data_IF_906591031644
#
_entry.id   IF_906591031644
#
_cell.length_a   1.000
_cell.length_b   1.000
_cell.length_c   1.000
_cell.angle_alpha   90.00
_cell.angle_beta   90.00
_cell.angle_gamma   90.00
#
_symmetry.space_group_name_H-M   'P 1'
#
loop_
_entity.id
_entity.type
_entity.pdbx_description
1 polymer ?
#
# COMPACT_ATOMS: atom_id res chain seq x y z
N UNK A 1 18.17 64.26 -58.40
CA UNK A 1 19.36 63.75 -58.36
C UNK A 1 19.27 61.95 -58.25
N UNK A 2 20.83 61.60 -58.40
CA UNK A 2 20.84 60.15 -59.36
C UNK A 2 20.27 59.33 -57.85
N UNK A 3 19.19 58.57 -58.49
CA UNK A 3 18.59 57.45 -57.84
C UNK A 3 19.24 55.90 -58.53
N UNK A 4 20.11 55.03 -57.41
CA UNK A 4 21.24 53.87 -58.11
C UNK A 4 20.03 52.50 -58.63
N UNK A 5 19.96 52.62 -59.69
CA UNK A 5 19.54 51.14 -60.27
C UNK A 5 20.57 50.03 -60.21
N UNK A 6 20.07 48.95 -59.52
CA UNK A 6 21.14 47.67 -59.31
C UNK A 6 20.77 46.71 -60.14
N UNK A 7 22.05 46.14 -61.04
CA UNK A 7 22.36 45.82 -62.49
C UNK A 7 21.96 44.41 -62.16
N UNK A 8 21.69 43.56 -61.10
CA UNK A 8 21.20 42.56 -61.07
C UNK A 8 19.62 42.33 -60.98
N UNK A 9 18.89 41.20 -61.57
CA UNK A 9 17.77 41.04 -61.68
C UNK A 9 17.05 40.44 -60.85
N UNK A 10 17.03 40.93 -59.38
CA UNK A 10 16.42 39.82 -58.51
C UNK A 10 16.22 41.72 -57.76
N UNK A 11 14.50 42.08 -57.44
CA UNK A 11 14.06 42.88 -56.72
C UNK A 11 13.77 42.28 -55.40
N UNK A 12 14.12 42.97 -54.43
CA UNK A 12 14.31 42.09 -52.96
C UNK A 12 12.45 42.03 -52.22
N UNK A 13 11.65 41.30 -53.04
CA UNK A 13 10.40 40.70 -52.87
C UNK A 13 10.84 40.31 -51.33
N UNK A 14 10.82 41.00 -50.39
CA UNK A 14 9.66 41.02 -49.13
C UNK A 14 8.39 40.58 -49.40
N UNK A 15 7.91 39.54 -48.52
CA UNK A 15 6.49 39.45 -48.25
C UNK A 15 5.74 40.99 -47.92
N UNK A 16 5.20 41.40 -49.62
CA UNK A 16 5.26 42.86 -49.28
C UNK A 16 5.05 42.91 -50.76
N UNK A 17 4.11 44.40 -51.21
CA UNK A 17 3.83 44.58 -52.37
C UNK A 17 4.79 45.55 -52.94
N UNK A 18 5.38 45.73 -54.78
CA UNK A 18 6.21 46.70 -55.22
C UNK A 18 5.33 48.18 -55.20
N UNK A 19 5.96 49.01 -54.62
CA UNK A 19 5.47 50.61 -54.08
C UNK A 19 5.35 50.88 -55.43
N UNK A 20 6.17 50.83 -56.73
CA UNK A 20 5.73 51.38 -58.00
C UNK A 20 4.59 51.14 -58.44
N UNK A 21 4.20 49.37 -58.06
CA UNK A 21 2.71 48.93 -58.47
C UNK A 21 1.71 49.27 -58.29
N UNK A 22 1.95 49.40 -56.77
CA UNK A 22 0.88 49.93 -55.90
C UNK A 22 0.67 51.68 -56.12
N UNK A 23 1.63 52.67 -56.55
CA UNK A 23 1.34 53.42 -56.89
C UNK A 23 0.65 53.85 -58.29
N UNK A 24 0.72 53.26 -59.36
CA UNK A 24 -0.03 52.75 -60.35
C UNK A 24 -0.76 52.72 -60.27
N UNK A 25 -0.99 51.72 -59.48
CA UNK A 25 -2.46 51.46 -59.14
C UNK A 25 -3.68 52.31 -58.30
N UNK A 26 -3.36 53.34 -57.38
CA UNK A 26 -3.55 54.33 -56.66
C UNK A 26 -4.16 55.13 -57.43
N UNK A 27 -2.87 55.48 -58.31
CA UNK A 27 -3.25 56.42 -59.64
C UNK A 27 -4.23 56.34 -60.64
N UNK A 28 -4.53 54.89 -60.92
CA UNK A 28 -6.03 54.60 -61.87
C UNK A 28 -6.70 54.23 -61.61
N UNK A 29 -7.11 53.90 -60.02
CA UNK A 29 -8.21 54.01 -59.41
C UNK A 29 -8.49 55.20 -58.73
N UNK A 30 -7.83 55.99 -58.90
CA UNK A 30 -8.03 57.78 -58.26
C UNK A 30 -8.44 58.47 -59.39
N UNK A 31 -7.62 58.37 -60.40
CA UNK A 31 -8.51 58.39 -61.68
C UNK A 31 -9.91 58.09 -62.27
N UNK A 32 -9.91 56.38 -61.83
CA UNK A 32 -11.25 56.12 -62.28
C UNK A 32 -12.48 56.52 -61.28
N UNK A 33 -11.89 56.50 -59.65
CA UNK A 33 -12.87 57.22 -59.05
C UNK A 33 -13.19 58.58 -59.25
N UNK A 34 -12.53 59.37 -59.84
CA UNK A 34 -13.01 60.76 -60.23
C UNK A 34 -13.34 60.74 -61.45
N UNK A 35 -13.20 59.98 -62.52
CA UNK A 35 -14.16 59.87 -63.76
C UNK A 35 -15.65 59.61 -63.04
N UNK A 36 -15.82 58.37 -61.97
CA UNK A 36 -17.22 58.14 -61.89
C UNK A 36 -18.04 58.99 -60.76
N UNK A 37 -17.08 59.51 -60.22
CA UNK A 37 -17.81 61.06 -59.43
C UNK A 37 -18.17 62.01 -61.06
N UNK A 38 -17.80 62.64 -61.57
CA UNK A 38 -17.82 62.94 -62.66
C UNK A 38 -19.48 62.61 -63.43
N UNK A 39 -19.06 61.80 -63.52
CA UNK A 39 -20.28 61.08 -64.60
C UNK A 39 -21.80 60.90 -63.70
N UNK A 40 -21.49 61.08 -62.25
CA UNK A 40 -22.70 60.82 -61.15
C UNK A 40 -23.12 62.23 -61.01
N UNK A 41 -22.03 63.17 -61.27
CA UNK A 41 -22.49 64.51 -61.06
C UNK A 41 -23.33 65.35 -62.22
N UNK A 42 -22.68 64.53 -63.06
CA UNK A 42 -23.48 64.81 -64.52
C UNK A 42 -24.73 64.29 -64.64
N UNK A 43 -24.62 62.53 -64.34
CA UNK A 43 -25.67 62.37 -64.18
C UNK A 43 -26.86 62.46 -63.15
N UNK A 44 -26.65 63.23 -61.89
CA UNK A 44 -27.00 63.63 -61.02
C UNK A 44 -27.58 65.30 -61.68
N UNK A 45 -27.12 66.10 -62.55
CA UNK A 45 -27.13 67.02 -62.93
C UNK A 45 -29.02 66.70 -63.83
N UNK A 46 -28.13 65.98 -64.91
CA UNK A 46 -29.43 65.51 -66.11
C UNK A 46 -30.78 64.89 -65.36
N UNK A 47 -30.97 64.14 -64.38
CA UNK A 47 -31.65 63.88 -63.19
C UNK A 47 -32.39 65.35 -62.26
N UNK A 48 -31.79 66.30 -61.89
CA UNK A 48 -32.30 67.26 -61.45
C UNK A 48 -33.17 68.33 -63.05
N UNK A 49 -32.52 68.28 -64.04
CA UNK A 49 -32.85 68.81 -64.97
C UNK A 49 -33.90 68.01 -65.89
N UNK A 50 -34.45 66.83 -65.55
CA UNK A 50 -35.61 66.00 -66.16
C UNK A 50 -36.57 66.06 -64.90
N UNK A 51 -36.50 66.07 -63.56
CA UNK A 51 -36.73 66.45 -62.54
C UNK A 51 -37.78 67.71 -62.88
N UNK A 52 -36.99 68.69 -63.02
CA UNK A 52 -37.56 69.64 -63.55
C UNK A 52 -38.63 70.16 -64.60
N UNK A 53 -37.90 69.22 -65.92
CA UNK A 53 -38.80 69.12 -67.31
C UNK A 53 -39.63 68.36 -66.85
N UNK A 54 -39.54 67.51 -66.28
CA UNK A 54 -41.14 66.27 -65.63
C UNK A 54 -42.00 67.67 -64.93
N UNK A 55 -41.59 67.77 -63.58
CA UNK A 55 -42.44 69.32 -63.21
C UNK A 55 -43.13 70.51 -63.95
N UNK A 56 -42.35 70.67 -64.98
CA UNK A 56 -42.64 71.57 -65.98
C UNK A 56 -43.50 71.15 -67.34
N UNK A 57 -43.68 69.82 -68.17
CA UNK A 57 -44.51 69.22 -68.44
C UNK A 57 -45.69 68.54 -67.65
N UNK A 58 -45.77 68.32 -66.70
CA UNK A 58 -46.82 67.85 -65.65
C UNK A 58 -47.51 69.28 -65.17
N UNK A 59 -47.19 70.61 -65.00
CA UNK A 59 -47.66 71.88 -65.02
C UNK A 59 -48.63 72.21 -66.37
N UNK A 60 -47.42 72.27 -67.22
CA UNK A 60 -48.10 72.39 -68.87
C UNK A 60 -49.14 71.57 -69.49
N UNK A 61 -49.13 70.25 -68.32
CA UNK A 61 -50.02 69.37 -69.00
C UNK A 61 -51.44 69.92 -68.09
N UNK A 62 -51.39 70.26 -67.03
CA UNK A 62 -52.33 70.84 -66.08
C UNK A 62 -52.83 72.05 -66.28
N UNK A 63 -52.20 73.23 -66.59
CA UNK A 63 -52.15 74.50 -67.62
C UNK A 63 -52.94 74.25 -68.55
N UNK A 64 -53.10 73.05 -69.43
CA UNK A 64 -53.44 72.71 -70.64
C UNK A 64 -55.37 72.74 -70.75
N UNK A 65 -56.28 73.62 -71.55
CA UNK A 65 -57.20 73.40 -71.10
C UNK A 65 -57.03 71.59 -71.90
N UNK A 66 -58.99 71.32 -71.29
CA UNK A 66 -59.12 69.48 -71.81
C UNK A 66 -59.45 70.26 -72.86
N UNK A 67 -58.78 68.81 -74.09
CA UNK A 67 -59.17 69.04 -75.41
C UNK A 67 -61.10 69.00 -76.17
N UNK A 68 -61.43 70.05 -76.30
CA UNK A 68 -62.72 70.12 -76.54
C UNK A 68 -62.48 69.26 -78.84
N UNK A 69 -62.65 68.17 -78.34
CA UNK A 69 -63.35 67.54 -79.70
C UNK A 69 -64.21 67.76 -80.67
N UNK A 70 -65.88 68.40 -79.97
CA UNK A 70 -66.93 68.90 -80.78
C UNK A 70 -66.48 69.52 -81.63
N UNK A 71 -65.40 70.44 -81.23
CA UNK A 71 -64.68 71.78 -82.32
C UNK A 71 -64.56 71.06 -83.63
N UNK A 72 -64.16 69.68 -83.47
CA UNK A 72 -63.74 68.95 -84.70
C UNK A 72 -65.21 68.34 -85.37
N UNK A 73 -65.99 67.40 -84.72
CA UNK A 73 -67.29 66.86 -85.17
C UNK A 73 -67.92 66.94 -83.76
N UNK A 74 -69.25 66.68 -83.61
CA UNK A 74 -70.33 65.93 -82.85
C UNK A 74 -69.78 64.52 -82.03
N UNK A 75 -69.43 63.84 -83.39
CA UNK A 75 -68.99 62.18 -82.88
C UNK A 75 -67.79 62.08 -82.41
N UNK A 76 -66.70 62.94 -83.06
CA UNK A 76 -65.81 63.08 -81.97
C UNK A 76 -65.84 63.50 -80.64
N UNK A 77 -66.72 64.08 -80.38
CA UNK A 77 -67.26 64.89 -78.65
C UNK A 77 -67.72 63.09 -78.04
N UNK A 78 -68.83 62.47 -78.69
CA UNK A 78 -69.55 61.21 -78.13
C UNK A 78 -68.50 59.77 -77.98
N UNK A 79 -67.31 59.76 -78.72
CA UNK A 79 -66.13 59.06 -78.68
C UNK A 79 -65.16 59.58 -77.49
N UNK A 80 -64.88 60.94 -77.15
CA UNK A 80 -64.59 60.93 -75.79
C UNK A 80 -64.99 60.53 -75.10
N UNK A 81 -66.20 60.78 -75.13
CA UNK A 81 -67.28 60.86 -73.49
C UNK A 81 -67.36 59.38 -73.18
N UNK A 82 -67.28 58.73 -74.32
CA UNK A 82 -67.14 57.13 -73.61
C UNK A 82 -65.76 56.67 -73.83
N UNK A 83 -64.40 56.92 -73.87
CA UNK A 83 -63.78 56.79 -73.88
C UNK A 83 -63.10 57.28 -72.36
N UNK A 84 -63.65 58.73 -72.14
CA UNK A 84 -63.52 58.86 -70.78
C UNK A 84 -64.32 57.73 -69.37
N UNK A 85 -65.35 57.35 -69.58
CA UNK A 85 -66.47 56.49 -69.18
C UNK A 85 -65.37 55.13 -68.89
N UNK A 86 -65.07 54.89 -70.27
CA UNK A 86 -64.35 53.62 -70.18
C UNK A 86 -63.44 53.99 -69.30
N UNK A 87 -61.99 54.78 -69.44
CA UNK A 87 -60.66 54.85 -68.89
C UNK A 87 -61.37 55.23 -67.66
N UNK A 88 -62.11 55.67 -66.80
CA UNK A 88 -62.59 55.67 -65.68
C UNK A 88 -63.25 53.91 -65.12
N UNK A 89 -64.13 53.33 -65.95
CA UNK A 89 -64.73 52.31 -65.26
C UNK A 89 -63.00 51.15 -65.16
N UNK A 90 -62.04 51.30 -66.58
CA UNK A 90 -60.73 50.56 -66.16
C UNK A 90 -60.14 50.63 -64.79
N UNK A 91 -60.16 52.40 -64.53
CA UNK A 91 -59.50 52.48 -62.90
C UNK A 91 -60.15 51.53 -62.26
N UNK A 92 -62.07 51.79 -61.64
CA UNK A 92 -62.39 51.64 -60.58
C UNK A 92 -62.64 49.68 -61.08
N UNK A 93 -61.86 49.28 -61.20
CA UNK A 93 -61.59 47.79 -61.96
C UNK A 93 -61.21 47.30 -61.14
N UNK A 94 -59.11 48.22 -61.69
CA UNK A 94 -58.18 48.22 -61.27
C UNK A 94 -57.82 48.27 -59.69
N UNK A 95 -58.44 49.50 -59.50
CA UNK A 95 -58.39 49.68 -58.15
C UNK A 95 -59.57 48.37 -56.74
N UNK A 96 -60.60 48.24 -57.33
CA UNK A 96 -61.09 46.97 -56.91
C UNK A 96 -60.18 45.84 -57.06
N UNK A 97 -59.60 45.67 -57.72
CA UNK A 97 -58.55 44.32 -57.91
C UNK A 97 -57.30 44.07 -57.06
N UNK A 98 -57.11 45.75 -57.10
CA UNK A 98 -55.76 45.84 -56.19
C UNK A 98 -56.19 45.94 -54.69
N UNK A 99 -57.72 46.03 -54.64
CA UNK A 99 -57.78 46.26 -53.07
C UNK A 99 -58.33 44.62 -52.49
N UNK A 100 -59.03 44.15 -53.65
CA UNK A 100 -59.33 42.48 -53.31
C UNK A 100 -58.15 41.59 -53.47
N UNK A 101 -56.92 41.82 -53.86
CA UNK A 101 -55.57 41.17 -54.02
C UNK A 101 -54.74 41.61 -52.87
N UNK A 102 -55.02 43.09 -52.30
CA UNK A 102 -54.13 43.12 -51.00
C UNK A 102 -54.93 42.39 -49.73
N UNK A 103 -56.70 41.83 -49.68
CA UNK A 103 -56.78 41.83 -48.86
C UNK A 103 -56.76 40.41 -48.77
N UNK A 104 -56.52 39.94 -49.97
CA UNK A 104 -56.52 38.06 -50.57
C UNK A 104 -55.21 38.35 -49.37
N UNK A 105 -53.99 39.16 -49.89
CA UNK A 105 -52.72 38.16 -49.71
C UNK A 105 -52.41 39.00 -47.75
N UNK A 106 -53.30 40.12 -47.42
CA UNK A 106 -53.47 39.78 -45.97
C UNK A 106 -53.73 39.01 -44.88
N UNK A 107 -54.69 38.52 -46.01
CA UNK A 107 -55.62 37.23 -45.27
C UNK A 107 -54.57 36.10 -45.16
N UNK A 108 -53.97 35.40 -46.34
CA UNK A 108 -53.11 34.34 -46.54
C UNK A 108 -51.37 34.20 -45.79
N UNK A 109 -51.38 35.99 -45.11
CA UNK A 109 -50.53 36.48 -44.19
C UNK A 109 -50.67 35.85 -42.56
N UNK A 110 -52.30 36.34 -42.36
CA UNK A 110 -52.83 36.18 -41.01
C UNK A 110 -52.35 34.35 -41.13
N UNK A 111 -53.27 33.56 -42.11
CA UNK A 111 -53.40 32.25 -41.87
C UNK A 111 -52.38 31.74 -41.48
N UNK A 112 -51.30 31.87 -42.65
CA UNK A 112 -49.72 31.78 -42.49
C UNK A 112 -49.01 31.98 -41.28
N UNK A 113 -49.29 32.79 -40.58
CA UNK A 113 -48.67 33.73 -39.14
C UNK A 113 -49.34 32.05 -38.09
N UNK A 114 -50.74 32.03 -37.62
CA UNK A 114 -51.37 31.80 -37.07
C UNK A 114 -51.51 30.21 -37.30
N UNK A 115 -50.82 29.10 -38.59
CA UNK A 115 -50.48 28.39 -38.72
C UNK A 115 -49.12 28.03 -37.81
N UNK A 116 -48.11 28.83 -38.63
CA UNK A 116 -46.74 28.88 -37.83
C UNK A 116 -46.73 28.97 -36.20
N UNK A 117 -47.71 29.38 -35.65
CA UNK A 117 -47.76 30.15 -34.14
C UNK A 117 -48.19 28.12 -33.28
N UNK A 118 -49.41 27.81 -34.27
CA UNK A 118 -50.04 26.83 -33.81
C UNK A 118 -48.86 25.72 -33.88
N UNK A 119 -48.22 25.19 -34.89
CA UNK A 119 -47.07 24.09 -35.33
C UNK A 119 -45.94 24.70 -34.53
N UNK A 120 -45.69 26.03 -34.21
CA UNK A 120 -44.51 26.35 -32.52
C UNK A 120 -45.02 25.67 -31.63
N UNK A 121 -46.05 25.77 -31.25
CA UNK A 121 -46.83 25.60 -29.71
C UNK A 121 -46.62 24.43 -29.97
N UNK A 122 -47.29 23.19 -30.52
CA UNK A 122 -47.37 21.70 -31.04
C UNK A 122 -46.03 20.96 -30.51
N UNK A 123 -45.01 21.48 -31.21
CA UNK A 123 -43.47 20.63 -31.55
C UNK A 123 -43.42 21.65 -30.13
N UNK A 124 -43.14 23.06 -29.29
CA UNK A 124 -42.86 23.19 -28.39
C UNK A 124 -43.53 22.06 -26.82
N UNK A 125 -44.69 22.00 -26.87
CA UNK A 125 -45.75 20.96 -26.45
C UNK A 125 -44.80 19.57 -26.35
N UNK A 126 -44.75 19.32 -27.41
CA UNK A 126 -44.29 17.36 -27.63
C UNK A 126 -42.88 17.59 -26.96
N UNK A 127 -42.16 18.18 -27.30
CA UNK A 127 -40.71 18.11 -27.03
C UNK A 127 -40.63 18.46 -25.23
N UNK A 128 -41.55 19.50 -24.62
CA UNK A 128 -41.43 19.44 -23.52
C UNK A 128 -42.06 17.79 -22.42
N UNK A 129 -42.72 17.34 -23.47
CA UNK A 129 -43.26 16.17 -23.11
C UNK A 129 -42.30 15.06 -23.21
N UNK A 130 -41.55 15.21 -23.88
CA UNK A 130 -40.56 14.15 -24.16
C UNK A 130 -39.36 14.10 -23.51
N UNK A 131 -38.84 15.32 -23.13
CA UNK A 131 -38.34 15.89 -22.06
C UNK A 131 -38.81 15.53 -20.74
N UNK A 132 -40.17 15.58 -20.36
CA UNK A 132 -40.56 14.83 -18.82
C UNK A 132 -40.75 13.40 -18.83
N UNK A 133 -40.62 12.74 -20.24
CA UNK A 133 -40.79 11.24 -20.05
C UNK A 133 -39.44 10.89 -20.12
N UNK A 134 -38.53 11.26 -20.61
CA UNK A 134 -36.86 11.02 -20.25
C UNK A 134 -36.55 11.51 -18.56
N UNK A 135 -36.95 12.25 -18.34
CA UNK A 135 -36.52 12.84 -16.79
C UNK A 135 -37.47 12.08 -16.01
N UNK A 136 -38.22 11.63 -15.86
CA UNK A 136 -38.99 10.74 -15.05
C UNK A 136 -38.60 9.00 -15.57
N UNK A 137 -38.21 8.72 -16.62
CA UNK A 137 -37.76 7.24 -16.52
C UNK A 137 -36.05 7.44 -16.48
N UNK A 138 -34.99 8.42 -16.50
CA UNK A 138 -33.99 8.35 -15.86
C UNK A 138 -33.89 8.80 -14.40
N UNK A 139 -35.02 8.96 -13.17
CA UNK A 139 -34.95 9.18 -12.07
C UNK A 139 -35.57 7.81 -11.59
N UNK A 140 -36.51 6.96 -12.62
CA UNK A 140 -37.04 5.71 -11.90
C UNK A 140 -35.77 5.28 -11.86
N UNK A 141 -35.19 5.04 -13.04
CA UNK A 141 -33.61 4.03 -13.53
C UNK A 141 -32.53 4.35 -12.56
N UNK A 142 -32.54 5.87 -11.90
CA UNK A 142 -31.47 5.93 -10.70
C UNK A 142 -32.10 5.82 -9.33
N UNK A 143 -33.28 5.31 -9.42
CA UNK A 143 -33.78 4.94 -7.84
C UNK A 143 -33.67 3.29 -7.84
N UNK A 144 -34.16 2.94 -8.85
CA UNK A 144 -33.78 1.42 -8.86
C UNK A 144 -32.74 0.84 -8.63
N UNK A 145 -31.61 1.54 -9.72
CA UNK A 145 -29.72 1.32 -9.28
C UNK A 145 -29.58 1.84 -7.70
N UNK A 146 -29.94 3.12 -7.47
CA UNK A 146 -29.81 2.72 -5.64
C UNK A 146 -30.39 1.68 -4.99
N UNK A 147 -31.63 1.79 -5.10
CA UNK A 147 -32.61 0.87 -4.77
C UNK A 147 -31.62 -0.69 -4.56
N UNK A 148 -30.80 -1.39 -5.39
CA UNK A 148 -30.19 -2.64 -5.82
C UNK A 148 -28.93 -2.58 -5.33
N UNK A 149 -28.06 -1.02 -5.44
CA UNK A 149 -26.70 -0.98 -4.33
C UNK A 149 -27.25 -1.26 -3.27
N UNK A 150 -28.25 -0.49 -2.23
CA UNK A 150 -28.39 -0.63 -1.21
C UNK A 150 -28.86 -2.12 -0.58
N UNK A 151 -29.35 -3.00 -1.58
CA UNK A 151 -29.81 -4.18 -1.27
C UNK A 151 -28.37 -5.01 -1.07
N UNK A 152 -27.88 -4.85 -2.36
CA UNK A 152 -26.24 -5.66 -2.27
C UNK A 152 -25.57 -5.04 -1.41
N UNK A 153 -25.28 -3.92 -0.41
CA UNK A 153 -24.24 -3.31 0.41
C UNK A 153 -25.03 -4.00 1.59
N UNK A 154 -26.21 -4.25 2.04
CA UNK A 154 -26.80 -4.90 3.30
C UNK A 154 -26.88 -6.26 3.24
N UNK A 155 -26.79 -7.01 1.95
CA UNK A 155 -26.25 -8.18 1.84
C UNK A 155 -25.00 -8.60 2.24
N UNK A 156 -24.00 -8.10 1.87
CA UNK A 156 -22.66 -8.08 1.50
C UNK A 156 -22.31 -7.53 3.20
N UNK A 157 -22.67 -6.85 3.91
CA UNK A 157 -22.92 -6.70 5.52
C UNK A 157 -23.33 -7.73 6.41
N UNK A 158 -24.18 -8.17 5.88
CA UNK A 158 -25.04 -9.26 6.85
C UNK A 158 -24.23 -10.70 6.55
N UNK A 159 -23.49 -10.89 5.15
CA UNK A 159 -22.94 -12.39 5.27
C UNK A 159 -21.78 -11.58 6.16
N UNK A 160 -21.02 -10.51 5.73
CA UNK A 160 -19.64 -10.08 6.68
C UNK A 160 -19.48 -10.15 7.80
N UNK A 161 -20.83 -10.19 8.63
CA UNK A 161 -21.05 -9.79 9.79
C UNK A 161 -21.46 -11.61 10.15
N UNK A 162 -22.02 -12.03 9.75
CA UNK A 162 -22.04 -13.62 10.18
C UNK A 162 -21.08 -14.23 9.80
N UNK A 163 -20.43 -14.03 8.84
CA UNK A 163 -18.85 -14.71 9.14
C UNK A 163 -18.50 -14.53 10.17
N UNK A 164 -18.09 -13.39 10.47
CA UNK A 164 -17.58 -12.64 11.65
C UNK A 164 -17.64 -12.90 12.35
N UNK A 165 -18.76 -13.89 12.79
CA UNK A 165 -19.62 -14.61 13.98
C UNK A 165 -19.35 -15.92 13.90
N UNK A 166 -19.03 -16.82 13.06
CA UNK A 166 -18.79 -17.76 13.11
C UNK A 166 -17.12 -18.04 13.23
N UNK A 167 -16.93 -17.11 12.45
CA UNK A 167 -15.40 -17.10 12.92
C UNK A 167 -15.24 -17.14 14.58
N UNK A 168 -15.61 -16.13 14.86
CA UNK A 168 -15.59 -15.53 16.55
C UNK A 168 -15.78 -17.11 17.34
N UNK A 169 -16.85 -17.57 17.02
CA UNK A 169 -17.14 -18.72 17.59
C UNK A 169 -16.49 -20.33 17.92
N UNK A 170 -15.98 -20.35 16.68
CA UNK A 170 -14.81 -21.21 16.21
C UNK A 170 -13.67 -21.34 16.79
N UNK A 171 -13.30 -20.29 16.79
CA UNK A 171 -12.08 -19.18 17.76
C UNK A 171 -12.34 -19.77 19.02
N UNK A 172 -13.38 -19.17 19.77
CA UNK A 172 -13.53 -19.63 21.13
C UNK A 172 -14.08 -21.13 21.59
N UNK A 173 -13.96 -21.92 20.72
CA UNK A 173 -13.95 -23.08 21.06
C UNK A 173 -13.32 -24.17 20.53
N UNK A 174 -11.90 -23.20 20.15
CA UNK A 174 -10.76 -24.03 19.71
C UNK A 174 -10.18 -23.69 20.77
N UNK A 175 -10.07 -21.73 21.32
CA UNK A 175 -9.76 -21.31 22.89
C UNK A 175 -10.20 -22.54 24.04
N UNK A 176 -11.18 -22.96 24.00
CA UNK A 176 -11.91 -24.35 25.23
C UNK A 176 -11.29 -25.32 24.98
N UNK A 177 -11.16 -25.94 23.31
CA UNK A 177 -10.37 -27.41 23.45
C UNK A 177 -8.79 -26.69 23.50
N UNK A 178 -7.82 -25.97 23.24
CA UNK A 178 -7.10 -25.87 23.72
C UNK A 178 -6.51 -25.75 25.27
N UNK A 179 -7.47 -25.08 26.11
CA UNK A 179 -7.51 -25.19 27.37
C UNK A 179 -8.00 -26.24 28.44
N UNK A 180 -8.39 -27.28 27.51
CA UNK A 180 -8.85 -28.28 27.81
C UNK A 180 -7.76 -29.60 28.03
N UNK A 181 -7.22 -29.70 26.83
CA UNK A 181 -5.76 -30.36 26.39
C UNK A 181 -4.36 -29.61 27.80
N UNK A 182 -4.60 -28.48 27.48
CA UNK A 182 -3.45 -28.11 28.65
C UNK A 182 -3.94 -28.51 29.85
N UNK A 183 -4.83 -28.36 30.04
CA UNK A 183 -5.48 -29.14 31.83
C UNK A 183 -5.10 -30.54 31.59
N UNK A 184 -5.51 -31.27 30.73
CA UNK A 184 -4.93 -32.70 30.65
C UNK A 184 -3.74 -32.92 30.90
N UNK A 185 -2.73 -32.37 29.91
CA UNK A 185 -1.60 -32.56 29.71
C UNK A 185 -0.95 -32.14 31.23
N UNK A 186 -1.32 -31.01 32.12
CA UNK A 186 -0.64 -30.60 33.00
C UNK A 186 -0.94 -32.14 34.03
N UNK A 187 -2.78 -32.32 34.05
CA UNK A 187 -2.58 -33.70 35.11
C UNK A 187 -1.61 -34.70 34.51
N UNK A 188 -0.96 -35.11 33.53
CA UNK A 188 -0.96 -35.90 33.49
C UNK A 188 0.86 -35.46 33.79
N UNK A 189 1.45 -34.10 33.73
CA UNK A 189 2.80 -33.89 34.30
C UNK A 189 2.40 -34.19 35.88
N UNK A 190 1.72 -33.59 36.68
CA UNK A 190 1.37 -33.62 38.11
C UNK A 190 1.72 -35.05 38.39
N UNK A 191 1.31 -35.69 37.91
CA UNK A 191 0.72 -37.81 38.12
C UNK A 191 2.25 -37.71 37.69
N UNK A 192 2.67 -37.84 36.88
CA UNK A 192 4.00 -38.09 36.45
C UNK A 192 5.08 -37.46 37.32
N UNK A 193 5.40 -36.60 37.92
CA UNK A 193 5.75 -35.92 39.20
C UNK A 193 5.94 -36.25 40.27
N UNK A 194 4.80 -36.48 40.70
CA UNK A 194 4.40 -37.37 42.11
C UNK A 194 4.72 -38.69 42.27
N UNK A 195 4.66 -39.48 40.88
CA UNK A 195 5.18 -40.83 41.05
C UNK A 195 6.55 -41.27 40.70
N UNK A 196 7.24 -40.00 40.37
CA UNK A 196 8.78 -40.08 40.13
C UNK A 196 9.44 -39.40 41.80
N UNK A 197 8.86 -38.36 42.37
CA UNK A 197 8.74 -38.06 43.70
C UNK A 197 9.07 -39.09 44.76
N UNK A 198 7.46 -40.04 44.85
CA UNK A 198 6.95 -40.63 45.75
C UNK A 198 8.63 -42.24 45.36
N UNK A 199 8.92 -42.04 44.25
CA UNK A 199 9.49 -43.59 43.36
C UNK A 199 11.14 -43.08 44.40
N UNK A 200 11.43 -41.68 44.47
CA UNK A 200 12.69 -40.95 44.76
C UNK A 200 12.25 -41.31 46.34
N UNK A 201 11.69 -40.47 46.86
CA UNK A 201 11.44 -40.71 48.55
C UNK A 201 11.81 -42.29 48.45
N UNK A 202 11.22 -43.43 47.89
CA UNK A 202 11.47 -44.44 48.36
C UNK A 202 12.83 -45.06 48.13
N UNK A 203 13.33 -44.68 47.67
CA UNK A 203 14.80 -45.24 47.20
C UNK A 203 15.79 -44.25 48.08
N UNK A 204 15.19 -43.32 48.70
CA UNK A 204 16.00 -42.73 49.65
C UNK A 204 15.80 -43.48 51.40
N UNK A 205 14.56 -43.50 51.55
CA UNK A 205 14.48 -44.35 52.42
C UNK A 205 14.90 -45.67 52.34
N UNK A 206 15.58 -46.59 51.53
CA UNK A 206 15.71 -47.71 51.06
C UNK A 206 17.27 -47.88 51.69
N UNK A 207 17.42 -46.12 51.16
CA UNK A 207 19.19 -46.12 51.39
C UNK A 207 19.65 -45.91 53.04
N UNK A 208 18.65 -44.97 53.23
CA UNK A 208 18.93 -44.96 54.71
C UNK A 208 18.59 -45.55 55.67
N UNK A 209 17.96 -46.53 55.40
CA UNK A 209 17.75 -47.90 56.06
C UNK A 209 19.03 -49.04 55.86
N UNK A 210 19.27 -48.74 54.44
CA UNK A 210 20.69 -49.38 54.49
C UNK A 210 22.17 -48.83 55.43
N UNK A 211 21.76 -47.12 54.79
CA UNK A 211 23.02 -47.54 56.53
C UNK A 211 22.74 -47.00 57.31
N UNK A 212 21.61 -47.12 58.13
CA UNK A 212 21.39 -47.45 59.36
C UNK A 212 21.63 -48.78 59.44
N UNK A 213 21.64 -49.91 58.86
CA UNK A 213 21.83 -51.23 59.09
C UNK A 213 23.02 -51.51 59.05
N UNK A 214 24.19 -51.20 58.54
CA UNK A 214 25.41 -50.58 58.45
C UNK A 214 26.51 -50.22 59.54
N UNK A 215 25.26 -49.03 59.78
CA UNK A 215 26.21 -48.29 60.87
C UNK A 215 25.97 -48.94 62.16
N UNK A 216 24.54 -50.10 62.56
CA UNK A 216 24.18 -50.89 63.58
C UNK A 216 25.32 -51.92 63.47
N UNK A 217 25.78 -52.35 62.48
CA UNK A 217 26.36 -53.69 62.11
C UNK A 217 27.98 -53.23 62.56
N UNK A 218 28.73 -52.36 62.06
CA UNK A 218 29.86 -51.41 62.45
C UNK A 218 29.65 -50.94 63.81
N UNK A 219 28.70 -50.75 64.57
CA UNK A 219 28.47 -50.14 65.83
C UNK A 219 28.70 -51.80 66.80
N UNK A 220 28.23 -52.55 66.54
CA UNK A 220 27.94 -54.09 67.26
C UNK A 220 29.44 -54.86 66.52
N UNK A 221 29.85 -54.36 65.42
CA UNK A 221 31.36 -55.08 65.24
C UNK A 221 32.62 -54.27 65.88
N UNK A 222 32.33 -52.63 66.40
CA UNK A 222 33.03 -51.86 66.84
C UNK A 222 32.84 -52.36 68.45
N UNK A 223 32.10 -52.46 69.17
CA UNK A 223 31.77 -53.23 70.26
C UNK A 223 31.76 -54.33 70.69
N UNK A 224 31.80 -55.71 69.79
CA UNK A 224 32.87 -57.07 69.94
C UNK A 224 34.33 -56.66 69.95
N UNK A 225 35.19 -56.03 68.99
CA UNK A 225 36.14 -56.05 68.81
C UNK A 225 36.82 -55.28 70.33
N UNK A 226 35.85 -54.10 70.53
CA UNK A 226 36.10 -53.45 72.35
C UNK A 226 36.34 -54.28 72.80
N UNK A 227 35.38 -55.35 73.19
CA UNK A 227 35.04 -56.12 74.26
C UNK A 227 36.44 -57.52 74.06
N UNK A 228 36.82 -57.74 72.91
CA UNK A 228 37.79 -58.96 72.69
C UNK A 228 39.22 -57.96 73.18
N UNK A 229 39.50 -56.53 72.88
CA UNK A 229 40.43 -56.03 73.16
C UNK A 229 40.44 -56.15 74.76
N UNK A 230 39.12 -55.40 75.56
CA UNK A 230 39.33 -55.49 76.85
C UNK A 230 39.72 -57.01 77.41
N UNK A 231 38.85 -57.90 76.89
CA UNK A 231 39.20 -59.48 77.54
C UNK A 231 40.85 -59.26 77.17
N UNK A 232 41.30 -59.50 75.89
CA UNK A 232 42.58 -59.70 76.46
C UNK A 232 43.43 -58.71 76.98
N UNK A 233 43.58 -57.73 77.33
CA UNK A 233 43.91 -56.99 78.57
C UNK A 233 43.52 -57.46 80.20
N UNK A 234 42.32 -57.68 80.17
CA UNK A 234 42.15 -58.54 81.53
C UNK A 234 42.97 -60.10 81.66
N UNK A 235 43.15 -60.31 80.76
CA UNK A 235 44.06 -61.59 80.39
C UNK A 235 45.36 -61.16 80.41
N UNK A 236 45.90 -60.60 79.99
CA UNK A 236 47.60 -60.03 80.01
C UNK A 236 47.85 -59.50 81.26
N UNK A 237 46.96 -58.35 82.03
CA UNK A 237 46.94 -58.59 83.33
C UNK A 237 46.67 -59.13 84.42
N UNK A 238 46.43 -60.34 84.10
CA UNK A 238 45.90 -61.53 85.39
C UNK A 238 47.14 -62.53 84.47
N UNK A 239 47.77 -62.33 83.41
CA UNK A 239 49.00 -63.39 83.29
C UNK A 239 50.18 -62.34 84.03
N UNK A 240 50.66 -61.20 83.63
CA UNK A 240 51.50 -60.34 84.58
C UNK A 240 51.35 -60.25 85.79
N UNK A 241 50.17 -60.09 86.60
CA UNK A 241 50.01 -60.55 88.04
C UNK A 241 50.59 -62.00 88.91
N UNK A 242 50.09 -63.04 87.80
CA UNK A 242 50.73 -64.39 87.92
C UNK A 242 52.03 -64.58 87.73
N UNK A 243 52.74 -63.91 86.83
CA UNK A 243 54.06 -63.20 86.61
C UNK A 243 54.96 -62.88 87.82
N UNK A 244 54.26 -61.81 88.40
CA UNK A 244 54.39 -61.21 89.74
C UNK A 244 54.28 -62.51 90.68
N UNK A 245 53.32 -62.69 90.81
CA UNK A 245 53.49 -63.70 92.39
C UNK A 245 54.25 -64.90 91.96
N UNK A 246 54.47 -65.81 90.78
CA UNK A 246 55.17 -66.42 90.67
C UNK A 246 57.09 -66.10 91.05
N UNK A 247 57.14 -64.78 90.61
CA UNK A 247 58.28 -63.90 90.79
C UNK A 247 58.74 -64.08 91.95
N UNK A 248 57.78 -63.52 92.83
CA UNK A 248 57.63 -63.19 94.30
C UNK A 248 57.59 -64.74 95.09
N UNK A 249 57.08 -65.65 94.74
CA UNK A 249 57.06 -67.03 95.08
C UNK A 249 59.11 -67.70 95.10
N UNK A 250 59.20 -67.30 93.89
CA UNK A 250 60.68 -67.63 93.66
C UNK A 250 61.36 -66.75 94.23
N UNK A 251 61.57 -65.99 94.15
CA UNK A 251 62.52 -64.72 95.64
C UNK A 251 62.29 -65.04 96.80
N UNK A 252 61.07 -65.45 97.48
CA UNK A 252 60.87 -66.33 98.61
C UNK A 252 61.59 -67.09 98.92
N UNK A 253 61.26 -68.28 97.90
CA UNK A 253 62.33 -69.71 97.75
C UNK A 253 64.16 -69.19 97.62
N UNK A 254 64.28 -68.06 97.35
CA UNK A 254 65.79 -67.91 96.68
C UNK A 254 65.98 -66.89 97.95
N UNK A 255 65.30 -66.27 98.75
CA UNK A 255 65.38 -65.86 100.10
C UNK A 255 65.54 -67.13 101.30
N UNK A 256 64.79 -67.85 101.46
CA UNK A 256 64.73 -69.09 102.01
C UNK A 256 66.15 -70.01 102.13
N UNK A 257 66.46 -70.66 101.03
CA UNK A 257 67.19 -71.01 100.69
C UNK A 257 68.59 -70.01 101.14
N UNK A 258 68.70 -68.80 100.53
CA UNK A 258 69.81 -67.99 100.84
C UNK A 258 70.05 -67.60 103.07
N UNK A 259 69.03 -67.65 103.20
CA UNK A 259 68.92 -67.52 104.71
C UNK A 259 69.25 -68.72 105.07
N UNK A 260 69.00 -70.15 105.01
CA UNK A 260 69.42 -71.80 104.83
C UNK A 260 70.76 -71.57 105.09
N UNK A 261 71.14 -71.21 103.61
CA UNK A 261 72.68 -71.21 103.21
C UNK A 261 73.57 -70.13 104.36
N UNK A 262 73.15 -69.24 104.66
CA UNK A 262 73.25 -68.32 105.70
C UNK A 262 73.75 -68.87 106.82
N UNK A 263 72.33 -69.53 107.69
CA UNK A 263 72.26 -70.23 108.70
C UNK A 263 73.52 -71.21 108.89
N UNK A 264 73.39 -72.55 108.16
CA UNK A 264 74.62 -72.88 107.53
C UNK A 264 75.79 -73.13 107.48
N UNK A 265 76.03 -71.29 107.32
CA UNK A 265 77.43 -70.83 107.08
C UNK A 265 77.57 -70.44 108.32
N UNK A 266 76.92 -69.95 109.29
CA UNK A 266 77.02 -69.50 110.74
C UNK A 266 77.06 -70.52 111.52
N UNK A 267 76.39 -71.63 111.64
CA UNK A 267 76.45 -72.81 112.41
C UNK A 267 77.80 -73.68 111.77
N UNK A 268 78.79 -74.08 110.62
CA UNK A 268 79.93 -73.97 110.57
C UNK A 268 81.14 -72.83 111.05
N UNK A 269 80.76 -71.52 111.01
CA UNK A 269 82.05 -70.53 111.60
C UNK A 269 81.79 -70.85 113.23
N UNK A 270 80.43 -70.84 113.64
CA UNK A 270 80.22 -71.10 115.44
C UNK A 270 80.82 -72.23 116.01
N UNK A 271 80.53 -73.44 114.95
CA UNK A 271 81.56 -74.81 115.40
C UNK A 271 83.54 -74.50 115.26
N UNK A 272 83.80 -73.72 113.89
CA UNK A 272 85.17 -73.70 113.97
C UNK A 272 85.99 -72.70 114.95
N UNK A 273 84.92 -71.71 115.43
CA UNK A 273 85.27 -70.77 116.63
C UNK A 273 85.27 -71.86 117.81
N UNK A 274 83.88 -72.53 118.26
CA UNK A 274 84.23 -73.33 119.39
C UNK A 274 85.25 -74.63 118.90
N UNK A 275 85.97 -74.99 118.29
CA UNK A 275 87.42 -75.43 118.06
C UNK A 275 88.35 -75.14 118.51
N UNK A 276 88.81 -73.59 117.72
CA UNK A 276 89.75 -72.96 117.99
C UNK A 276 89.72 -72.27 119.57
N UNK A 277 88.58 -72.08 120.48
CA UNK A 277 88.47 -71.77 121.57
C UNK A 277 88.31 -72.56 122.71
N UNK A 278 88.47 -74.26 122.24
CA UNK A 278 88.38 -75.07 122.93
C UNK A 278 90.33 -74.93 123.09
N UNK A 279 90.89 -74.99 121.53
CA UNK A 279 92.22 -74.81 121.24
C UNK A 279 92.49 -73.83 122.32
N UNK A 280 92.29 -72.82 122.19
CA UNK A 280 92.96 -71.05 123.15
C UNK A 280 92.82 -71.75 124.40
N UNK A 281 91.89 -72.62 124.78
CA UNK A 281 91.51 -72.40 126.39
C UNK A 281 92.02 -73.49 127.01
N UNK A 282 92.68 -74.29 126.04
CA UNK A 282 93.86 -75.56 126.45
C UNK A 282 95.09 -75.24 126.72
N UNK A 283 95.78 -74.15 125.53
CA UNK A 283 96.68 -73.59 125.46
C UNK A 283 96.73 -72.70 126.61
N UNK A 284 96.10 -71.78 126.77
CA UNK A 284 96.08 -70.58 127.59
C UNK A 284 95.82 -71.81 129.01
N UNK A 285 95.77 -72.36 129.28
CA UNK A 285 95.71 -72.87 130.92
C UNK A 285 96.79 -73.28 131.25
N UNK A 286 97.98 -73.86 130.91
CA UNK A 286 99.51 -73.78 131.24
C UNK A 286 100.65 -73.56 130.51
N UNK A 287 100.56 -72.87 129.22
CA UNK A 287 101.63 -72.06 128.71
C UNK A 287 100.79 -70.62 128.77
N UNK A 288 101.41 -70.24 129.97
CA UNK A 288 100.55 -68.54 130.05
C UNK A 288 101.57 -67.77 129.69
N UNK A 289 101.27 -66.91 128.51
CA UNK A 289 101.73 -65.16 128.38
C UNK A 289 101.04 -64.80 127.21
N UNK A 290 99.70 -63.68 127.79
CA UNK A 290 99.76 -62.71 126.97
C UNK A 290 99.13 -63.02 125.39
N UNK A 291 98.70 -61.39 124.38
CA UNK A 291 97.96 -61.36 123.58
C UNK A 291 96.80 -61.80 123.24
N UNK A 292 95.84 -61.25 122.90
CA UNK A 292 95.46 -59.91 121.93
C UNK A 292 94.91 -59.89 120.43
N UNK A 293 93.85 -59.38 120.86
CA UNK A 293 93.52 -57.83 119.83
C UNK A 293 94.57 -57.26 119.12
N UNK A 294 93.84 -57.89 117.82
CA UNK A 294 94.42 -57.35 116.44
C UNK A 294 93.40 -56.82 115.57
N UNK A 295 93.23 -55.75 115.09
CA UNK A 295 91.91 -55.06 114.16
C UNK A 295 93.15 -55.37 112.63
N UNK A 296 92.36 -55.35 111.16
CA UNK A 296 92.93 -55.14 110.29
C UNK A 296 91.97 -56.11 109.37
N UNK A 297 91.80 -56.01 108.02
CA UNK A 297 92.21 -54.98 106.50
C UNK A 297 91.51 -55.26 105.96
N UNK A 298 90.94 -54.19 105.40
CA UNK A 298 91.05 -53.15 103.61
C UNK A 298 91.26 -54.40 102.62
N UNK A 299 91.16 -53.71 101.12
CA UNK A 299 91.34 -54.35 99.93
C UNK A 299 92.49 -55.58 99.34
N UNK A 300 92.38 -56.12 98.12
CA UNK A 300 91.92 -55.23 96.87
C UNK A 300 91.58 -56.07 96.10
N UNK A 301 91.50 -56.20 95.07
CA UNK A 301 90.29 -57.08 93.75
C UNK A 301 91.59 -57.09 92.44
N UNK A 302 91.18 -57.94 91.50
CA UNK A 302 91.84 -58.28 90.06
C UNK A 302 91.41 -59.17 89.26
N UNK A 303 91.20 -59.07 88.01
CA UNK A 303 91.09 -60.06 87.24
C UNK A 303 88.95 -60.50 86.40
N UNK A 304 88.67 -60.73 85.85
CA UNK A 304 89.28 -61.07 84.28
C UNK A 304 88.92 -62.09 83.61
N UNK A 305 88.48 -63.03 82.25
CA UNK A 305 88.45 -62.03 81.30
C UNK A 305 86.93 -62.05 80.46
N UNK A 306 86.09 -61.95 79.46
CA UNK A 306 87.13 -61.41 77.98
C UNK A 306 85.71 -60.88 77.40
N UNK A 307 86.12 -59.75 76.24
CA UNK A 307 85.94 -58.92 75.18
C UNK A 307 85.91 -59.91 73.55
N UNK A 308 85.33 -59.75 72.40
CA UNK A 308 84.19 -58.83 71.73
C UNK A 308 83.35 -60.22 70.53
N UNK A 309 83.83 -59.60 69.42
CA UNK A 309 82.65 -57.95 68.73
C UNK A 309 81.61 -57.93 67.61
N UNK A 310 80.79 -56.98 67.36
CA UNK A 310 80.68 -56.26 66.31
C UNK A 310 79.37 -57.17 65.71
N UNK A 311 79.06 -56.53 64.62
CA UNK A 311 78.46 -54.87 64.36
C UNK A 311 77.26 -54.95 63.44
N UNK A 312 77.33 -53.29 62.53
CA UNK A 312 76.63 -52.65 61.74
C UNK A 312 75.41 -53.25 61.16
N UNK A 313 74.51 -52.58 60.59
CA UNK A 313 74.44 -50.76 59.89
C UNK A 313 72.41 -51.09 59.24
N UNK A 314 72.02 -49.93 59.70
CA UNK A 314 72.22 -48.70 58.64
C UNK A 314 72.33 -48.72 57.04
N UNK A 315 71.39 -47.62 56.83
CA UNK A 315 70.96 -47.76 55.22
C UNK A 315 69.80 -48.50 54.30
N UNK A 316 69.51 -48.58 53.06
CA UNK A 316 68.71 -47.42 52.80
C UNK A 316 68.08 -47.78 51.15
N UNK A 317 67.10 -46.92 50.52
CA UNK A 317 66.59 -47.49 49.25
C UNK A 317 64.95 -47.88 49.73
N UNK A 318 63.89 -46.74 49.02
CA UNK A 318 63.92 -45.90 47.76
C UNK A 318 63.74 -46.94 46.26
N UNK A 319 62.11 -46.30 46.54
CA UNK A 319 61.19 -46.74 45.17
C UNK A 319 59.42 -45.93 45.28
N UNK A 320 59.18 -44.60 44.58
CA UNK A 320 59.00 -44.77 43.32
C UNK A 320 58.09 -45.63 42.70
N UNK A 321 57.01 -45.72 42.22
CA UNK A 321 56.40 -43.90 41.54
C UNK A 321 54.83 -44.49 41.11
N UNK A 322 54.16 -43.38 40.74
CA UNK A 322 54.12 -42.18 40.63
C UNK A 322 52.72 -41.30 40.62
N UNK A 323 52.30 -40.05 40.52
CA UNK A 323 51.45 -39.23 40.33
C UNK A 323 50.39 -38.92 41.14
N UNK A 324 49.59 -37.74 41.06
CA UNK A 324 49.97 -36.37 40.30
C UNK A 324 49.58 -35.79 41.36
N UNK A 325 50.42 -34.34 41.33
CA UNK A 325 49.82 -32.92 41.45
C UNK A 325 48.95 -32.37 40.63
N UNK A 326 47.58 -31.23 40.68
CA UNK A 326 46.83 -30.74 39.95
C UNK A 326 45.92 -30.24 40.92
N UNK A 327 44.75 -29.29 40.68
CA UNK A 327 45.46 -27.83 40.29
C UNK A 327 44.87 -26.84 41.55
N UNK A 328 45.37 -25.91 41.82
CA UNK A 328 44.66 -25.09 42.39
C UNK A 328 43.57 -23.89 42.44
N UNK A 329 42.62 -24.01 42.03
CA UNK A 329 41.49 -23.05 41.74
C UNK A 329 41.23 -22.04 41.16
N UNK A 330 40.77 -21.97 39.82
CA UNK A 330 40.57 -20.51 38.88
C UNK A 330 39.16 -19.92 39.53
N UNK A 331 38.70 -19.16 39.32
CA UNK A 331 37.16 -18.41 40.21
C UNK A 331 37.31 -17.34 38.75
N UNK A 332 35.83 -17.39 37.89
CA UNK A 332 35.98 -16.68 36.86
C UNK A 332 34.55 -15.52 37.39
N UNK A 333 34.52 -14.80 38.01
CA UNK A 333 33.99 -13.72 38.06
C UNK A 333 33.80 -13.12 37.10
N UNK A 334 32.69 -12.15 36.51
CA UNK A 334 32.48 -11.70 35.36
C UNK A 334 32.90 -10.66 34.25
N UNK A 335 33.39 -10.35 33.35
CA UNK A 335 33.27 -9.04 32.49
C UNK A 335 31.50 -8.76 32.52
N UNK A 336 31.31 -6.88 33.00
CA UNK A 336 29.98 -6.67 32.80
C UNK A 336 30.48 -5.75 31.82
N UNK A 337 29.27 -5.79 30.46
CA UNK A 337 29.16 -4.78 29.71
C UNK A 337 29.84 -4.71 28.37
N UNK A 338 29.73 -4.70 27.04
CA UNK A 338 28.21 -4.03 26.47
C UNK A 338 27.73 -5.07 25.25
N UNK A 339 26.03 -4.74 25.07
CA UNK A 339 25.84 -4.91 23.66
C UNK A 339 26.64 -4.12 22.18
N UNK A 340 25.62 -4.64 21.14
CA UNK A 340 24.65 -5.41 20.99
C UNK A 340 24.29 -6.05 20.03
N UNK A 341 23.01 -6.46 19.61
CA UNK A 341 22.84 -7.34 18.31
C UNK A 341 23.40 -8.66 17.60
N UNK A 342 23.22 -9.58 18.13
CA UNK A 342 23.98 -11.17 16.98
C UNK A 342 21.91 -11.27 16.45
N UNK A 343 21.99 -11.54 15.06
CA UNK A 343 20.69 -11.91 14.12
C UNK A 343 21.13 -13.49 14.22
N UNK A 344 20.40 -13.95 15.29
CA UNK A 344 19.66 -15.26 15.43
C UNK A 344 19.40 -15.72 13.99
N UNK A 345 20.20 -16.56 13.25
CA UNK A 345 20.12 -17.18 11.97
C UNK A 345 19.45 -18.36 12.40
N UNK A 346 17.91 -18.39 11.76
CA UNK A 346 17.62 -19.55 12.04
C UNK A 346 17.57 -20.93 10.67
N UNK A 347 17.51 -21.90 11.54
CA UNK A 347 17.91 -22.91 10.70
C UNK A 347 17.07 -23.44 9.32
N UNK A 348 18.16 -24.49 8.54
CA UNK A 348 17.54 -24.42 7.61
C UNK A 348 16.07 -24.62 7.15
N UNK A 349 15.88 -26.06 7.79
CA UNK A 349 14.93 -26.91 7.90
C UNK A 349 13.06 -26.41 8.01
N UNK A 350 13.35 -25.25 8.97
CA UNK A 350 12.03 -24.00 9.08
C UNK A 350 11.47 -23.78 8.07
N UNK A 351 12.78 -23.42 7.07
CA UNK A 351 12.39 -22.50 6.07
C UNK A 351 11.93 -23.39 4.90
N UNK A 352 12.04 -24.82 5.32
CA UNK A 352 10.96 -26.10 3.95
C UNK A 352 9.84 -26.07 4.68
N UNK A 353 9.04 -25.60 5.32
CA UNK A 353 8.14 -26.48 6.39
C UNK A 353 6.94 -25.17 6.14
N UNK A 354 7.77 -23.79 5.92
CA UNK A 354 7.30 -22.10 6.02
C UNK A 354 6.99 -22.25 4.26
N UNK A 355 7.37 -22.98 3.60
CA UNK A 355 7.21 -22.89 1.95
C UNK A 355 6.17 -24.53 1.94
N UNK A 356 5.95 -25.14 2.67
CA UNK A 356 5.32 -26.30 1.88
C UNK A 356 3.62 -26.02 2.32
N UNK A 357 3.02 -24.79 3.35
CA UNK A 357 2.10 -24.04 3.99
C UNK A 357 1.73 -23.03 3.84
N UNK A 358 1.74 -22.46 2.86
CA UNK A 358 1.38 -21.71 1.91
C UNK A 358 -0.16 -21.73 1.29
N UNK A 359 -1.47 -21.29 1.94
CA UNK A 359 -2.98 -21.20 1.20
C UNK A 359 -2.68 -20.52 -0.27
N UNK A 360 -2.87 -21.50 -1.48
CA UNK A 360 -3.31 -20.98 -2.51
C UNK A 360 -4.54 -19.84 -3.12
N UNK A 361 -4.09 -18.68 -2.25
CA UNK A 361 -4.30 -17.36 -2.63
C UNK A 361 -4.22 -16.68 -4.10
N UNK A 362 -5.15 -15.50 -4.77
CA UNK A 362 -4.43 -14.75 -5.96
C UNK A 362 -3.55 -13.83 -5.48
N UNK A 363 -2.39 -13.21 -6.25
CA UNK A 363 -0.91 -12.30 -5.84
C UNK A 363 -1.87 -11.14 -5.33
N UNK A 364 -1.55 -10.43 -4.34
CA UNK A 364 -2.70 -8.91 -4.32
C UNK A 364 -1.87 -7.84 -5.21
N UNK A 365 -0.62 -8.46 -5.93
CA UNK A 365 0.41 -7.44 -6.96
C UNK A 365 -0.40 -7.55 -8.33
N UNK A 366 -1.10 -8.88 -8.59
CA UNK A 366 -1.40 -8.88 -10.20
C UNK A 366 -2.14 -8.41 -10.62
N UNK A 367 -2.98 -6.61 -10.11
CA UNK A 367 -4.13 -6.49 -10.57
C UNK A 367 -3.67 -4.49 -10.50
N UNK A 368 -3.20 -4.37 -11.18
CA UNK A 368 -3.11 -2.78 -11.82
C UNK A 368 -3.80 -3.24 -13.11
N UNK A 369 -5.12 -2.36 -13.39
CA UNK A 369 -5.75 -1.71 -14.75
C UNK A 369 -4.63 -1.05 -15.53
N UNK A 370 -3.89 -1.76 -16.92
CA UNK A 370 -3.40 -0.74 -17.40
C UNK A 370 -3.64 0.76 -18.08
N UNK A 371 -2.82 1.55 -17.61
CA UNK A 371 -3.24 3.27 -18.30
C UNK A 371 -3.84 3.23 -18.92
N UNK A 372 -4.63 3.29 -19.76
CA UNK A 372 -5.29 3.40 -21.29
C UNK A 372 -4.88 4.84 -21.52
N UNK A 373 -3.87 4.90 -22.42
CA UNK A 373 -3.54 6.35 -23.48
C UNK A 373 -4.51 7.04 -23.88
N UNK A 374 -4.71 8.41 -24.15
CA UNK A 374 -6.36 8.39 -25.24
C UNK A 374 -5.69 8.11 -26.36
N UNK A 375 -6.93 7.54 -26.99
CA UNK A 375 -6.63 7.09 -28.50
C UNK A 375 -6.36 8.63 -29.48
N UNK A 376 -5.75 8.91 -30.10
CA UNK A 376 -5.79 9.70 -31.54
C UNK A 376 -6.79 9.37 -32.39
N UNK A 377 -7.77 10.24 -32.60
CA UNK A 377 -8.74 9.75 -33.44
C UNK A 377 -8.45 9.79 -35.08
N UNK A 378 -8.95 8.75 -35.18
CA UNK A 378 -8.97 7.79 -36.50
C UNK A 378 -10.50 8.11 -37.32
N UNK A 379 -10.50 8.41 -38.79
CA UNK A 379 -11.80 9.09 -38.92
C UNK A 379 -12.69 7.43 -38.73
N UNK A 380 -13.87 7.60 -39.07
CA UNK A 380 -14.76 6.58 -39.10
C UNK A 380 -14.92 6.15 -40.20
N UNK A 381 -14.73 4.75 -40.20
CA UNK A 381 -14.90 3.40 -40.91
C UNK A 381 -16.18 3.54 -41.32
N UNK A 382 -16.99 2.68 -42.83
CA UNK A 382 -18.14 2.02 -43.38
C UNK A 382 -18.89 1.09 -42.14
N UNK A 383 -20.01 1.09 -41.31
CA UNK A 383 -20.76 0.21 -41.07
C UNK A 383 -21.05 -1.11 -42.35
N UNK A 384 -21.32 -1.89 -41.99
CA UNK A 384 -22.11 -3.25 -43.28
C UNK A 384 -23.44 -2.89 -43.44
N UNK A 385 -24.03 -3.11 -44.42
CA UNK A 385 -25.44 -3.27 -44.36
C UNK A 385 -26.28 -4.20 -43.59
N UNK A 386 -27.43 -3.55 -43.01
CA UNK A 386 -28.49 -4.07 -42.48
C UNK A 386 -29.71 -4.10 -43.51
N UNK A 387 -30.52 -4.64 -43.16
CA UNK A 387 -31.67 -5.12 -43.98
C UNK A 387 -32.79 -3.99 -44.19
N UNK A 388 -33.03 -3.90 -45.00
CA UNK A 388 -33.88 -3.26 -45.94
C UNK A 388 -35.17 -2.22 -45.22
N UNK A 389 -35.18 -1.07 -44.98
CA UNK A 389 -36.50 -0.99 -44.18
C UNK A 389 -37.97 -1.22 -45.06
N UNK A 390 -39.01 -1.09 -44.46
CA UNK A 390 -40.30 -0.82 -45.50
C UNK A 390 -40.41 -0.64 -46.19
N UNK A 391 -40.84 -0.18 -47.34
CA UNK A 391 -40.98 0.85 -48.48
C UNK A 391 -42.60 1.85 -48.11
N UNK A 392 -42.21 3.07 -48.18
CA UNK A 392 -42.96 3.64 -48.01
C UNK A 392 -44.04 3.82 -49.06
N UNK A 393 -45.33 4.18 -49.42
CA UNK A 393 -46.54 3.94 -49.57
C UNK A 393 -45.86 5.10 -50.98
N UNK A 394 -46.57 4.82 -52.38
CA UNK A 394 -46.39 5.47 -53.70
C UNK A 394 -47.27 7.16 -53.11
N UNK A 395 -46.63 8.25 -53.50
CA UNK A 395 -47.79 9.53 -53.76
C UNK A 395 -48.75 8.81 -54.87
N UNK A 396 -50.15 9.47 -54.16
CA UNK A 396 -51.28 9.48 -55.08
C UNK A 396 -51.13 10.72 -56.12
N UNK A 397 -51.35 9.93 -57.29
CA UNK A 397 -51.33 10.60 -58.62
C UNK A 397 -52.06 12.00 -58.25
N UNK A 398 -51.81 12.90 -59.02
CA UNK A 398 -52.68 14.41 -58.81
C UNK A 398 -53.91 14.18 -60.24
N UNK A 399 -55.16 14.87 -59.45
CA UNK A 399 -56.55 14.26 -60.45
C UNK A 399 -56.21 14.51 -61.58
N UNK A 400 -56.85 13.95 -62.50
CA UNK A 400 -56.97 14.06 -64.22
C UNK A 400 -57.71 15.66 -64.41
N UNK A 401 -56.60 16.47 -65.10
CA UNK A 401 -57.31 17.97 -65.70
C UNK A 401 -58.26 17.83 -66.67
N UNK A 402 -59.53 18.65 -66.63
CA UNK A 402 -60.30 18.39 -67.65
C UNK A 402 -60.31 18.88 -69.00
N UNK A 403 -61.07 18.23 -70.02
CA UNK A 403 -60.36 18.73 -71.52
C UNK A 403 -61.03 20.11 -71.99
N UNK A 404 -60.22 20.90 -72.22
CA UNK A 404 -60.46 22.07 -73.07
C UNK A 404 -61.19 21.92 -73.89
N UNK A 405 -62.48 23.19 -73.80
CA UNK A 405 -62.99 23.25 -75.09
C UNK A 405 -62.90 23.52 -76.37
N UNK A 406 -63.24 23.18 -77.54
CA UNK A 406 -62.29 23.63 -79.08
C UNK A 406 -62.54 24.53 -79.38
N UNK A 407 -61.46 25.76 -79.43
CA UNK A 407 -61.26 27.11 -80.11
C UNK A 407 -61.53 26.91 -81.47
N UNK A 408 -63.06 27.61 -82.10
CA UNK A 408 -63.18 27.44 -83.38
C UNK A 408 -62.17 28.14 -84.19
N UNK A 409 -62.73 27.97 -85.75
CA UNK A 409 -61.74 28.06 -86.80
C UNK A 409 -60.93 29.72 -86.94
N UNK A 410 -60.25 29.90 -87.17
CA UNK A 410 -59.40 31.39 -87.74
C UNK A 410 -58.13 30.89 -89.18
N UNK A 411 -58.53 31.63 -90.34
CA UNK A 411 -58.02 31.81 -91.37
C UNK A 411 -58.89 32.65 -92.11
N UNK A 412 -58.05 33.19 -93.54
CA UNK A 412 -57.15 32.77 -93.61
C UNK A 412 -56.15 33.69 -94.47
N UNK A 413 -54.80 33.56 -94.46
CA UNK A 413 -54.23 34.64 -95.88
C UNK A 413 -53.91 35.95 -95.76
N UNK A 414 -52.30 36.66 -95.72
CA UNK A 414 -51.08 36.57 -95.51
C UNK A 414 -50.23 37.70 -96.49
N UNK A 415 -49.08 37.91 -96.92
CA UNK A 415 -47.91 36.77 -97.16
C UNK A 415 -46.51 37.42 -96.80
N UNK A 416 -45.43 36.49 -96.68
CA UNK A 416 -44.12 37.10 -97.23
C UNK A 416 -43.23 38.06 -97.22
N UNK A 417 -41.93 38.27 -96.21
CA UNK A 417 -40.94 38.65 -96.51
C UNK A 417 -40.15 37.52 -96.10
N UNK A 418 -39.15 36.69 -96.97
CA UNK A 418 -38.32 36.44 -96.96
C UNK A 418 -36.61 37.34 -97.10
N UNK A 419 -35.61 37.41 -96.49
CA UNK A 419 -34.46 37.63 -96.62
C UNK A 419 -33.37 37.22 -95.73
N UNK A 420 -32.46 37.17 -95.83
CA UNK A 420 -30.89 37.16 -95.13
C UNK A 420 -30.77 36.87 -93.65
N UNK A 421 -29.97 35.68 -93.39
CA UNK A 421 -29.20 35.14 -92.37
C UNK A 421 -28.11 36.06 -92.11
N UNK A 422 -28.02 36.47 -90.85
CA UNK A 422 -27.04 36.81 -89.90
C UNK A 422 -26.85 36.08 -88.88
N UNK A 423 -25.86 35.00 -88.80
CA UNK A 423 -25.24 34.73 -87.48
C UNK A 423 -24.78 35.38 -86.65
N UNK A 424 -24.66 35.43 -85.44
CA UNK A 424 -23.88 36.28 -84.38
C UNK A 424 -23.14 35.39 -83.45
N UNK A 425 -22.64 34.82 -82.79
CA UNK A 425 -22.48 33.80 -81.87
C UNK A 425 -22.90 34.06 -80.18
N UNK A 426 -22.97 33.12 -79.38
CA UNK A 426 -22.77 33.22 -77.88
C UNK A 426 -21.82 33.92 -77.42
N UNK A 427 -21.70 34.84 -76.43
CA UNK A 427 -20.79 34.98 -75.46
C UNK A 427 -20.83 34.30 -73.95
N UNK A 428 -20.11 33.44 -74.04
CA UNK A 428 -20.86 33.05 -72.64
C UNK A 428 -20.25 33.54 -71.19
N UNK A 429 -20.84 33.38 -70.45
CA UNK A 429 -21.01 34.24 -68.88
C UNK A 429 -19.53 33.56 -68.21
N UNK A 430 -18.68 34.69 -68.45
CA UNK A 430 -17.72 34.79 -66.67
C UNK A 430 -18.28 35.21 -65.89
N UNK A 431 -17.42 34.59 -64.93
CA UNK A 431 -18.26 34.23 -63.38
C UNK A 431 -17.65 35.63 -62.46
N UNK A 432 -18.65 36.10 -62.15
CA UNK A 432 -18.90 37.41 -61.60
C UNK A 432 -18.13 36.88 -59.76
N UNK A 433 -17.14 36.91 -59.65
CA UNK A 433 -16.35 36.27 -58.06
C UNK A 433 -17.40 37.58 -57.19
N UNK A 434 -18.21 37.35 -56.24
CA UNK A 434 -18.70 38.03 -54.84
C UNK A 434 -17.62 38.30 -54.25
N UNK A 435 -17.43 39.09 -53.82
CA UNK A 435 -16.15 39.34 -52.17
C UNK A 435 -17.45 39.01 -51.35
N UNK A 436 -16.95 38.25 -50.25
CA UNK A 436 -17.83 37.83 -48.87
C UNK A 436 -16.87 39.48 -48.21
N UNK A 437 -17.75 40.00 -47.71
CA UNK A 437 -17.58 40.76 -46.65
C UNK A 437 -17.88 40.46 -45.37
N UNK A 438 -16.99 40.33 -44.41
CA UNK A 438 -16.73 39.93 -43.05
C UNK A 438 -17.06 40.98 -42.15
N UNK A 439 -18.07 41.61 -41.82
CA UNK A 439 -18.12 42.46 -40.92
C UNK A 439 -17.25 41.85 -39.50
N UNK A 440 -16.41 42.92 -38.83
CA UNK A 440 -16.34 42.27 -37.67
C UNK A 440 -16.72 43.85 -36.69
N UNK A 441 -17.55 43.27 -35.78
CA UNK A 441 -18.22 44.33 -34.57
C UNK A 441 -17.45 44.49 -33.57
N UNK A 442 -16.59 45.26 -34.01
CA UNK A 442 -15.03 46.16 -32.87
C UNK A 442 -15.85 47.18 -32.11
N UNK A 443 -16.97 46.12 -30.95
CA UNK A 443 -17.86 47.21 -30.15
C UNK A 443 -17.39 47.51 -28.96
N UNK A 444 -17.37 48.99 -29.57
CA UNK A 444 -16.72 50.04 -28.37
C UNK A 444 -18.43 50.81 -28.35
N UNK A 445 -18.73 50.92 -27.49
CA UNK A 445 -20.39 51.94 -27.85
C UNK A 445 -19.70 53.45 -26.84
N UNK A 446 -19.56 54.26 -27.19
CA UNK A 446 -19.28 55.31 -26.90
C UNK A 446 -20.65 56.25 -26.43
N UNK A 447 -21.45 55.78 -25.64
CA UNK A 447 -22.55 56.53 -25.47
C UNK A 447 -22.49 57.63 -24.71
N UNK A 448 -22.36 58.97 -25.25
CA UNK A 448 -22.02 60.02 -24.44
C UNK A 448 -23.24 61.10 -24.82
N UNK A 449 -24.49 61.07 -24.56
CA UNK A 449 -25.67 61.98 -24.41
C UNK A 449 -26.26 62.33 -22.65
N UNK A 450 -25.63 63.77 -22.58
CA UNK A 450 -26.38 64.36 -21.08
C UNK A 450 -27.72 64.18 -21.55
N UNK A 451 -28.40 64.83 -19.94
CA UNK A 451 -29.78 65.22 -19.97
C UNK A 451 -31.03 64.73 -19.81
N UNK A 452 -31.27 63.30 -19.19
CA UNK A 452 -32.34 63.43 -18.71
C UNK A 452 -32.89 63.61 -17.18
N UNK A 453 -33.73 64.51 -16.88
CA UNK A 453 -34.01 64.94 -15.44
C UNK A 453 -34.87 63.83 -14.57
N UNK A 454 -34.27 63.48 -13.12
CA UNK A 454 -34.89 62.75 -12.06
C UNK A 454 -36.05 63.29 -11.75
N UNK A 455 -37.11 63.17 -12.15
CA UNK A 455 -38.12 62.60 -11.11
C UNK A 455 -38.27 61.99 -10.04
N UNK A 456 -37.93 62.44 -8.79
CA UNK A 456 -38.16 61.93 -7.83
C UNK A 456 -39.92 62.45 -7.62
N UNK A 457 -40.77 61.43 -7.18
CA UNK A 457 -42.34 61.74 -6.91
C UNK A 457 -41.87 60.44 -5.25
N UNK A 458 -42.36 61.64 -4.07
CA UNK A 458 -43.26 60.69 -2.84
C UNK A 458 -43.53 59.58 -2.61
#
# INVERSE_FOLDING_TARGET
>A
MSDAIPSYGFTQARRGYAPEQVDRALTALTAQRDEAWHRLSVLGAQIRDLETALVAARQAAAEAPEPDYTTLSEQAGDLMAIADNEARQIREKAERFAEDTRDDTYQAGQDGQQAAEEYSAATRTEADQAARRTDERTRAEAERLRGEADRDSRTTRDTATAEAAKIRVAAAEAGERAEAKLAELRREADERFAAEEAAAQAADAASSTAAEGRLREAEQHRESVLGVVKQIDTDAQARADKLVEQARREAERINSASAEERAAFDERLSTVQTHLDHIKGTLASLTGKAVGMIEAGDRPAAGGVTEPPAGSDAAAGTAADAGSEDETGEVPLPPTADAPTTVLRLPADFRQQAAAAAPTGPDPRAVQPPIAQPPIAQPPTAPPPAAQPPVPPRPVAPPPVPPAPPTAAAAPVAPASEDETRVLPKVEAETAVIPKIVIIDDGVTMDTLPNTVGRRRS
#
